data_IF_596064390280
#
_entry.id   IF_596064390280
#
_cell.length_a   1.000
_cell.length_b   1.000
_cell.length_c   1.000
_cell.angle_alpha   90.00
_cell.angle_beta   90.00
_cell.angle_gamma   90.00
#
_symmetry.space_group_name_H-M   'P 1'
#
loop_
_entity.id
_entity.type
_entity.pdbx_description
1 polymer ?
#
# COMPACT_ATOMS: atom_id res chain seq x y z
N UNK A 1 26.45 -59.67 9.40
CA UNK A 1 26.23 -58.46 9.69
C UNK A 1 26.19 -57.52 7.91
N UNK A 2 25.47 -57.02 7.78
CA UNK A 2 25.01 -56.08 6.91
C UNK A 2 25.33 -54.54 7.54
N UNK A 3 25.78 -53.79 6.79
CA UNK A 3 25.31 -52.81 5.63
C UNK A 3 26.06 -52.35 4.05
N UNK A 4 25.88 -52.48 2.91
CA UNK A 4 24.98 -51.56 1.96
C UNK A 4 25.00 -50.38 2.73
N UNK A 5 26.24 -49.67 1.83
CA UNK A 5 26.12 -48.21 1.48
C UNK A 5 24.97 -48.05 0.52
N UNK A 6 24.30 -46.97 0.51
CA UNK A 6 23.47 -46.45 -0.78
C UNK A 6 23.06 -45.09 -0.01
N UNK A 7 23.24 -44.48 -1.52
CA UNK A 7 22.43 -43.18 -1.85
C UNK A 7 23.36 -41.88 -1.10
N UNK A 8 24.08 -41.35 -1.99
CA UNK A 8 23.74 -39.53 -1.88
C UNK A 8 24.17 -39.02 -2.58
N UNK A 9 23.09 -39.09 -4.02
CA UNK A 9 22.65 -38.00 -5.26
C UNK A 9 21.03 -37.90 -4.98
N UNK A 10 21.16 -36.98 -4.27
CA UNK A 10 20.12 -35.75 -4.11
C UNK A 10 20.08 -34.26 -4.44
N UNK A 11 20.80 -33.80 -4.63
CA UNK A 11 20.89 -32.84 -5.36
C UNK A 11 19.00 -32.88 -5.85
N UNK A 12 18.01 -32.68 -5.03
CA UNK A 12 16.94 -32.14 -5.18
C UNK A 12 17.18 -30.97 -5.76
N UNK A 13 16.72 -30.42 -7.24
CA UNK A 13 16.44 -29.66 -7.80
C UNK A 13 14.78 -29.41 -7.06
N UNK A 14 15.19 -28.14 -6.00
CA UNK A 14 13.77 -27.29 -5.21
C UNK A 14 13.66 -26.53 -6.23
N UNK A 15 12.38 -26.60 -6.94
CA UNK A 15 11.87 -25.90 -7.64
C UNK A 15 12.23 -24.21 -6.75
N UNK A 16 12.61 -23.39 -7.27
CA UNK A 16 12.85 -21.82 -7.03
C UNK A 16 11.61 -21.69 -6.63
N UNK A 17 10.80 -21.72 -5.62
CA UNK A 17 9.16 -20.70 -5.23
C UNK A 17 10.05 -20.00 -5.16
N UNK A 18 9.60 -19.26 -5.95
CA UNK A 18 9.94 -17.42 -5.89
C UNK A 18 9.04 -17.07 -4.26
N UNK A 19 9.46 -17.36 -2.95
CA UNK A 19 8.55 -17.02 -2.26
C UNK A 19 8.84 -15.25 -1.85
N UNK A 20 7.44 -15.15 -2.33
CA UNK A 20 7.13 -13.11 -2.51
C UNK A 20 7.51 -12.89 -0.93
N UNK A 21 8.61 -12.55 -1.59
CA UNK A 21 9.13 -11.03 -0.37
C UNK A 21 7.83 -10.96 0.85
N UNK A 22 8.15 -11.20 2.15
CA UNK A 22 7.31 -10.84 2.68
C UNK A 22 7.41 -9.35 3.06
N UNK A 23 6.19 -9.00 3.34
CA UNK A 23 6.44 -7.15 3.70
C UNK A 23 6.19 -6.99 5.08
N UNK A 24 8.33 -5.99 5.31
CA UNK A 24 8.30 -5.51 6.45
C UNK A 24 7.96 -4.53 7.08
N UNK A 25 7.13 -4.35 8.00
CA UNK A 25 5.86 -3.01 8.12
C UNK A 25 6.50 -2.42 9.41
N UNK A 26 6.22 -1.19 9.60
CA UNK A 26 6.59 -0.26 10.86
C UNK A 26 5.20 0.77 11.03
N UNK A 27 4.52 0.22 11.84
CA UNK A 27 3.69 1.86 12.02
C UNK A 27 4.26 2.96 13.07
N UNK A 28 3.68 3.80 12.97
CA UNK A 28 3.85 4.97 13.14
C UNK A 28 2.69 5.76 13.77
N UNK A 29 2.62 6.58 15.43
CA UNK A 29 1.74 7.05 15.94
C UNK A 29 1.83 8.68 14.97
N UNK A 30 0.59 8.84 15.26
CA UNK A 30 -0.04 9.84 14.62
C UNK A 30 0.87 11.33 14.60
N UNK A 31 1.28 12.21 14.07
CA UNK A 31 1.94 13.22 13.72
C UNK A 31 1.04 14.02 14.76
N UNK A 32 1.84 14.68 15.90
CA UNK A 32 1.54 15.69 16.68
C UNK A 32 1.21 16.69 16.14
N UNK A 33 0.49 17.62 16.14
CA UNK A 33 -0.27 18.84 15.76
C UNK A 33 0.43 19.87 14.88
N UNK A 34 2.06 20.09 15.51
CA UNK A 34 2.73 20.95 15.97
C UNK A 34 3.82 20.81 14.29
N UNK A 35 3.81 19.22 14.28
CA UNK A 35 4.79 19.37 12.49
C UNK A 35 4.29 19.62 11.25
N UNK A 36 3.06 19.29 10.99
CA UNK A 36 2.00 19.34 9.67
C UNK A 36 2.15 21.09 9.66
N UNK A 37 1.68 21.85 10.20
CA UNK A 37 1.64 23.20 10.08
C UNK A 37 2.63 24.04 9.33
N UNK A 38 3.77 23.49 10.08
CA UNK A 38 5.13 24.38 9.08
C UNK A 38 5.52 23.43 7.70
N UNK A 39 5.00 22.65 7.75
CA UNK A 39 4.88 22.02 6.22
C UNK A 39 4.09 22.12 5.50
N UNK A 40 2.55 22.67 5.62
CA UNK A 40 1.67 23.06 4.68
C UNK A 40 1.56 24.46 4.50
N UNK A 41 2.61 25.40 4.44
CA UNK A 41 2.19 26.91 4.41
C UNK A 41 3.35 27.19 3.10
N UNK A 42 3.18 26.21 2.33
CA UNK A 42 4.15 26.50 1.10
C UNK A 42 2.47 25.77 -0.12
N UNK A 43 1.95 25.53 -0.14
CA UNK A 43 0.86 25.29 -0.81
C UNK A 43 -0.51 26.03 -1.26
N UNK A 44 -0.83 27.03 -1.03
CA UNK A 44 -1.98 27.76 -0.95
C UNK A 44 -2.88 27.63 -2.91
N UNK A 45 -3.53 26.69 -1.98
CA UNK A 45 -4.44 25.72 -3.08
C UNK A 45 -6.06 25.34 -2.72
N UNK A 46 -7.46 26.16 -2.62
CA UNK A 46 -8.66 25.81 -1.92
C UNK A 46 -8.78 23.80 -1.85
N UNK A 47 -8.73 23.66 -1.12
CA UNK A 47 -9.37 22.49 -0.58
C UNK A 47 -8.58 21.44 0.32
N UNK A 48 -9.53 20.94 1.72
CA UNK A 48 -9.04 20.57 2.40
C UNK A 48 -8.15 21.00 3.88
N UNK A 49 -9.23 21.29 4.95
CA UNK A 49 -8.43 21.59 5.58
C UNK A 49 -7.27 20.65 7.15
N UNK A 50 -6.23 21.04 7.17
CA UNK A 50 -5.40 20.48 8.00
C UNK A 50 -5.60 19.87 8.88
N UNK A 51 -6.48 19.48 9.38
CA UNK A 51 -6.68 18.90 10.81
C UNK A 51 -7.14 17.33 10.51
N UNK A 52 -6.55 16.63 10.09
CA UNK A 52 -6.28 15.01 9.99
C UNK A 52 -5.25 14.74 10.70
N UNK A 53 -5.34 13.38 11.91
CA UNK A 53 -4.30 12.98 12.81
C UNK A 53 -3.84 11.69 11.60
N UNK A 54 -2.35 12.26 10.63
CA UNK A 54 -2.44 11.40 9.50
C UNK A 54 -1.39 10.18 10.40
N UNK A 55 -2.19 8.91 10.74
CA UNK A 55 -1.30 7.87 11.28
C UNK A 55 -0.36 7.40 9.80
N UNK A 56 0.68 7.22 10.40
CA UNK A 56 1.59 6.77 9.06
C UNK A 56 2.09 5.01 8.97
N UNK A 57 1.90 4.28 8.01
CA UNK A 57 2.80 2.85 8.15
C UNK A 57 3.68 2.96 6.90
N UNK A 58 4.17 2.19 7.42
CA UNK A 58 5.83 2.17 6.42
C UNK A 58 6.48 0.81 6.20
N UNK A 59 5.74 0.24 5.05
CA UNK A 59 6.60 -1.06 4.37
C UNK A 59 7.72 -1.59 3.92
N UNK A 60 8.52 -2.37 3.98
CA UNK A 60 9.78 -2.45 2.78
C UNK A 60 9.11 -3.59 2.51
N UNK A 61 9.53 -3.65 1.08
CA UNK A 61 9.45 -4.85 0.11
C UNK A 61 10.56 -4.94 -0.61
N UNK A 62 11.00 -6.27 -0.78
CA UNK A 62 12.63 -6.76 -2.15
C UNK A 62 12.07 -7.10 -3.11
N UNK A 63 11.74 -6.54 -4.57
CA UNK A 63 11.66 -6.42 -5.54
C UNK A 63 11.19 -5.56 -6.58
N UNK A 64 10.20 -5.67 -7.69
CA UNK A 64 9.71 -5.03 -8.30
C UNK A 64 8.52 -3.78 -7.72
N UNK A 65 8.04 -3.16 -8.13
CA UNK A 65 7.11 -1.77 -7.57
C UNK A 65 5.73 -2.69 -7.99
N UNK A 66 5.77 -3.41 -9.16
CA UNK A 66 4.05 -3.97 -9.41
C UNK A 66 4.45 -5.08 -7.89
N UNK A 67 5.28 -5.56 -7.60
CA UNK A 67 5.08 -6.93 -6.85
C UNK A 67 5.00 -6.14 -5.31
N UNK A 68 5.76 -5.33 -5.03
CA UNK A 68 5.12 -4.31 -3.62
C UNK A 68 3.66 -4.19 -3.82
N UNK A 69 3.13 -3.40 -4.84
CA UNK A 69 1.60 -3.08 -4.77
C UNK A 69 1.03 -4.07 -4.87
N UNK A 70 1.55 -5.26 -5.15
CA UNK A 70 0.32 -6.51 -5.21
C UNK A 70 0.50 -7.20 -3.42
N UNK A 71 1.82 -7.29 -2.88
CA UNK A 71 1.86 -7.36 -1.49
C UNK A 71 1.10 -6.25 -0.80
N UNK A 72 1.28 -5.23 -1.07
CA UNK A 72 0.54 -4.20 -0.03
C UNK A 72 -0.80 -3.90 -0.50
N UNK A 73 -1.32 -4.59 -1.61
CA UNK A 73 -3.10 -5.01 -1.95
C UNK A 73 -3.50 -6.37 -1.39
N UNK A 74 -2.67 -7.18 -1.02
CA UNK A 74 -2.76 -8.59 -0.07
C UNK A 74 -2.98 -8.56 1.44
N UNK A 75 -2.29 -7.38 1.83
CA UNK A 75 -1.88 -7.01 3.10
C UNK A 75 -2.87 -7.15 3.98
N UNK A 76 -4.11 -7.75 4.62
CA UNK A 76 -5.13 -8.16 5.33
C UNK A 76 -4.88 -7.80 6.96
N UNK A 77 -3.22 -8.20 7.07
CA UNK A 77 -3.42 -7.97 8.54
C UNK A 77 -3.23 -6.51 9.35
N UNK A 78 -2.24 -5.80 8.13
CA UNK A 78 -2.34 -4.65 9.06
C UNK A 78 -3.47 -3.76 8.26
N UNK A 79 -4.44 -4.06 8.00
CA UNK A 79 -5.55 -3.15 6.32
C UNK A 79 -5.18 -2.91 5.93
N UNK A 80 -4.27 -2.90 5.23
CA UNK A 80 -3.22 -2.52 4.41
C UNK A 80 -3.76 -2.42 2.74
N UNK A 81 -4.71 -1.66 1.91
CA UNK A 81 -4.76 -1.85 0.63
C UNK A 81 -5.62 -2.93 0.81
N UNK A 82 -6.80 -2.70 2.01
CA UNK A 82 -7.79 -3.67 1.83
C UNK A 82 -9.05 -2.20 1.55
N UNK A 83 -9.49 -2.94 0.11
CA UNK A 83 -10.88 -2.57 -0.24
C UNK A 83 -11.53 -3.57 -0.96
N UNK A 84 -12.72 -2.92 0.34
CA UNK A 84 -14.12 -3.61 0.01
C UNK A 84 -14.67 -3.64 -1.60
N UNK A 85 -14.57 -2.48 -2.64
CA UNK A 85 -14.99 -2.87 -3.58
C UNK A 85 -14.61 -3.29 -4.81
N UNK A 86 -13.53 -4.48 -4.29
CA UNK A 86 -13.12 -5.18 -6.07
C UNK A 86 -12.10 -4.46 -6.70
N UNK A 87 -10.90 -3.85 -6.13
CA UNK A 87 -10.02 -2.71 -6.74
C UNK A 87 -8.94 -3.92 -7.72
N UNK A 88 -7.75 -3.41 -8.51
CA UNK A 88 -7.29 -4.35 -9.14
C UNK A 88 -6.24 -5.16 -8.45
N UNK A 89 -5.76 -6.35 -8.16
CA UNK A 89 -4.91 -6.95 -7.24
C UNK A 89 -3.44 -6.43 -8.00
N UNK A 90 -3.33 -6.26 -9.72
CA UNK A 90 -1.94 -5.68 -10.04
C UNK A 90 -1.75 -4.51 -9.98
N UNK A 91 -1.34 -3.64 -10.21
CA UNK A 91 -1.03 -2.24 -10.35
C UNK A 91 -1.46 -1.65 -11.74
N UNK A 92 -2.52 -0.78 -11.79
CA UNK A 92 -3.18 -0.31 -12.99
C UNK A 92 -1.94 -0.35 -13.89
N UNK A 93 -2.30 0.64 -15.23
CA UNK A 93 -1.83 1.68 -16.14
C UNK A 93 -1.49 2.78 -15.35
N UNK A 94 -0.79 3.66 -15.66
CA UNK A 94 -0.70 4.93 -15.05
C UNK A 94 -0.51 6.09 -16.18
N UNK A 95 -0.98 7.72 -16.05
CA UNK A 95 -2.00 7.78 -15.25
C UNK A 95 -3.17 6.59 -15.32
N UNK A 96 -3.87 6.81 -14.35
CA UNK A 96 -5.50 6.06 -13.92
C UNK A 96 -6.22 6.64 -13.23
N UNK A 97 -7.33 6.54 -12.87
CA UNK A 97 -8.57 6.83 -12.28
C UNK A 97 -9.82 5.61 -12.51
N UNK A 98 -10.07 5.08 -11.01
CA UNK A 98 -10.77 4.01 -10.74
C UNK A 98 -12.11 4.61 -9.95
N UNK A 99 -12.99 4.55 -10.35
CA UNK A 99 -14.13 4.80 -8.73
C UNK A 99 -15.33 3.99 -8.90
N UNK A 100 -15.64 3.44 -7.88
CA UNK A 100 -16.73 2.37 -7.63
C UNK A 100 -17.62 2.39 -6.76
N UNK A 101 -18.80 2.53 -6.59
CA UNK A 101 -20.14 2.80 -6.02
C UNK A 101 -20.36 1.11 -5.15
N UNK A 102 -20.63 1.11 -4.04
CA UNK A 102 -20.64 -0.10 -3.36
C UNK A 102 -22.05 0.28 -2.21
N UNK A 103 -22.58 -0.90 -1.47
CA UNK A 103 -23.48 -0.64 -0.76
C UNK A 103 -22.59 -1.22 0.65
N UNK A 104 -22.50 -0.30 1.94
CA UNK A 104 -22.33 -1.05 3.35
C UNK A 104 -23.02 -0.67 4.55
N UNK A 105 -23.87 -1.31 4.95
CA UNK A 105 -24.24 -1.37 6.18
C UNK A 105 -25.71 -0.79 5.61
N UNK A 106 -26.35 -0.46 4.54
CA UNK A 106 -27.01 -0.19 4.20
C UNK A 106 -27.22 1.58 3.27
N UNK A 107 -25.86 1.91 3.67
CA UNK A 107 -25.34 3.18 2.52
C UNK A 107 -24.62 3.11 1.55
N UNK A 108 -24.63 3.62 0.88
CA UNK A 108 -24.00 3.91 -0.74
C UNK A 108 -22.89 4.30 -0.45
N UNK A 109 -21.76 4.19 -0.74
CA UNK A 109 -19.84 4.31 -0.30
C UNK A 109 -19.15 4.68 -1.72
N UNK A 110 -18.92 5.79 -2.19
CA UNK A 110 -18.09 5.97 -3.12
C UNK A 110 -16.83 5.90 -3.15
N UNK A 111 -16.08 4.63 -3.40
CA UNK A 111 -14.54 4.67 -3.17
C UNK A 111 -13.47 5.47 -4.85
N UNK A 112 -13.01 6.04 -4.80
CA UNK A 112 -12.23 6.44 -5.64
C UNK A 112 -10.62 5.96 -5.46
N UNK A 113 -10.13 5.77 -6.30
CA UNK A 113 -8.65 5.63 -6.51
C UNK A 113 -8.19 6.31 -7.79
N UNK A 114 -7.05 7.09 -7.39
CA UNK A 114 -6.00 7.98 -8.31
C UNK A 114 -4.27 7.67 -8.45
N UNK A 115 -4.20 6.92 -9.49
CA UNK A 115 -2.73 6.59 -9.59
C UNK A 115 -2.50 7.31 -10.96
N UNK A 116 -0.83 8.22 -9.98
CA UNK A 116 -0.41 8.93 -10.67
C UNK A 116 1.48 8.58 -10.37
N UNK A 117 2.13 8.93 -11.62
CA UNK A 117 3.57 9.13 -11.30
C UNK A 117 3.94 10.35 -10.80
N UNK A 118 5.04 10.26 -9.96
CA UNK A 118 6.04 11.60 -9.49
C UNK A 118 7.08 11.31 -9.53
N UNK A 119 7.86 11.47 -10.66
CA UNK A 119 9.39 11.12 -10.53
C UNK A 119 9.52 9.48 -11.01
N UNK A 120 10.32 8.97 -9.86
CA UNK A 120 10.12 7.35 -10.07
C UNK A 120 9.12 6.93 -8.96
N UNK A 121 8.50 7.85 -8.69
CA UNK A 121 7.61 6.64 -7.17
C UNK A 121 6.20 7.12 -8.08
N UNK A 122 5.14 6.27 -7.07
CA UNK A 122 3.89 5.77 -7.53
C UNK A 122 2.92 6.54 -6.59
N UNK A 123 2.27 7.66 -6.96
CA UNK A 123 1.18 7.81 -5.61
C UNK A 123 -0.22 7.33 -6.26
N UNK A 124 -0.68 6.69 -4.76
CA UNK A 124 -2.00 6.44 -5.01
C UNK A 124 -3.28 7.17 -4.05
N UNK A 125 -4.05 7.96 -4.70
CA UNK A 125 -4.88 8.62 -3.75
C UNK A 125 -6.17 7.68 -3.49
N UNK A 126 -6.80 7.43 -1.92
CA UNK A 126 -7.77 6.74 -2.58
C UNK A 126 -9.01 7.75 -1.63
N UNK A 127 -10.33 8.32 -2.34
CA UNK A 127 -11.07 8.61 -1.71
C UNK A 127 -11.82 7.73 -1.46
N UNK A 128 -12.82 8.14 -0.24
CA UNK A 128 -13.96 7.48 0.06
C UNK A 128 -15.03 8.43 0.51
N UNK A 129 -15.98 8.63 -0.29
CA UNK A 129 -17.23 9.37 0.14
C UNK A 129 -18.39 8.69 0.79
N UNK A 130 -18.37 8.48 1.87
CA UNK A 130 -19.50 8.53 2.59
C UNK A 130 -19.48 9.58 4.08
N UNK A 131 -20.05 9.47 4.53
CA UNK A 131 -20.81 10.21 5.98
C UNK A 131 -19.39 10.67 6.88
N UNK A 132 -18.63 9.91 7.15
CA UNK A 132 -17.08 9.94 7.59
C UNK A 132 -15.87 10.57 6.58
N UNK A 133 -15.74 11.73 6.35
CA UNK A 133 -14.64 12.05 4.86
C UNK A 133 -13.50 11.53 5.25
N UNK A 134 -13.27 9.71 5.15
CA UNK A 134 -11.62 9.55 5.12
C UNK A 134 -11.08 9.47 3.72
N UNK A 135 -9.70 9.56 3.74
CA UNK A 135 -8.81 9.56 2.95
C UNK A 135 -7.59 8.78 3.28
N UNK A 136 -6.88 8.34 1.93
CA UNK A 136 -5.75 7.56 2.28
C UNK A 136 -5.08 8.08 0.91
N UNK A 137 -3.24 7.68 1.33
CA UNK A 137 -2.48 7.88 0.42
C UNK A 137 -1.54 6.72 0.66
N UNK A 138 -1.19 6.17 -0.56
CA UNK A 138 -0.20 5.14 -0.68
C UNK A 138 1.27 5.47 -1.69
N UNK A 139 1.78 5.76 -1.28
CA UNK A 139 3.36 5.44 -2.10
C UNK A 139 3.90 4.72 -1.85
N UNK A 140 4.46 4.18 -3.31
CA UNK A 140 5.32 3.70 -3.54
C UNK A 140 6.91 3.89 -4.52
N UNK A 141 7.98 3.61 -3.75
CA UNK A 141 8.99 4.26 -3.78
C UNK A 141 10.30 3.59 -3.84
N UNK A 142 10.35 3.46 -5.65
CA UNK A 142 11.43 2.02 -5.94
C UNK A 142 13.08 2.41 -5.34
N UNK A 143 13.56 1.63 -4.74
CA UNK A 143 15.10 2.06 -4.06
C UNK A 143 15.98 0.71 -4.65
N UNK A 144 16.35 0.62 -5.98
CA UNK A 144 16.98 0.10 -6.82
C UNK A 144 16.22 -1.59 -7.13
N UNK A 145 16.49 -2.52 -5.85
CA UNK A 145 16.13 -3.68 -5.76
C UNK A 145 14.76 -3.48 -4.72
N UNK A 146 15.02 -2.76 -3.72
CA UNK A 146 13.56 -2.27 -3.20
C UNK A 146 12.49 -1.74 -3.22
N UNK A 147 11.45 -1.77 -2.53
CA UNK A 147 10.09 -0.96 -2.50
C UNK A 147 9.98 -0.15 -1.16
N UNK A 148 10.16 0.76 -1.24
CA UNK A 148 9.14 1.55 0.23
C UNK A 148 7.96 1.85 -0.14
N UNK A 149 6.91 1.19 0.97
CA UNK A 149 5.33 1.13 0.74
C UNK A 149 5.19 2.26 1.89
N UNK A 150 4.73 3.90 1.73
CA UNK A 150 4.28 4.80 2.32
C UNK A 150 2.45 4.25 2.31
N UNK A 151 2.07 4.44 3.59
CA UNK A 151 0.64 4.32 3.69
C UNK A 151 0.44 5.33 4.33
N UNK A 152 -0.60 6.27 4.80
CA UNK A 152 -1.36 7.52 5.38
C UNK A 152 -2.86 7.09 4.77
N UNK A 153 -3.20 7.01 6.10
CA UNK A 153 -4.80 7.59 6.56
C UNK A 153 -4.78 8.77 7.37
N UNK A 154 -5.83 9.37 6.90
CA UNK A 154 -6.46 10.47 7.28
C UNK A 154 -7.91 10.81 7.73
N UNK A 155 -8.61 10.95 8.97
CA UNK A 155 -9.43 10.99 9.52
C UNK A 155 -9.83 12.34 10.27
N UNK A 156 -10.93 12.67 9.70
CA UNK A 156 -11.24 13.85 10.63
C UNK A 156 -11.00 13.19 12.32
#
# INVERSE_FOLDING_TARGET
MKPKHLLTACCLILPLVTQAAALQCKKFEPESKEVEAERNQKGSGNGFNNELLAAKHVCQYQGTIKDAYAAFRADKKNGLGDSKAGFPRNLPPIPSKKTIKYRESGEEIIETWLFKKIGDDILITIDIGAMYPSSESVKLIPHGSRVTIEHRFYSP
#
